data_IF_174145076813
#
_entry.id   IF_174145076813
#
_cell.length_a   1.000
_cell.length_b   1.000
_cell.length_c   1.000
_cell.angle_alpha   90.00
_cell.angle_beta   90.00
_cell.angle_gamma   90.00
#
_symmetry.space_group_name_H-M   'P 1'
#
loop_
_entity.id
_entity.type
_entity.pdbx_description
1 polymer ?
#
# COMPACT_ATOMS: atom_id res chain seq x y z
N UNK A 1 -4.19 3.05 -7.83
CA UNK A 1 -2.45 2.41 -7.73
C UNK A 1 -2.56 1.42 -7.16
N UNK A 2 -3.37 0.58 -6.38
CA UNK A 2 -3.36 -0.98 -5.59
C UNK A 2 -3.11 -1.76 -7.17
N UNK A 3 -4.10 -1.37 -8.49
CA UNK A 3 -4.04 -2.81 -9.43
C UNK A 3 -2.85 -2.46 -9.97
N UNK A 4 -1.75 -1.47 -9.97
CA UNK A 4 -0.77 -1.32 -10.69
C UNK A 4 0.44 -2.01 -9.78
N UNK A 5 0.17 -1.55 -8.29
CA UNK A 5 0.77 -2.34 -7.03
C UNK A 5 0.66 -4.22 -7.34
N UNK A 6 -0.43 -4.63 -7.46
CA UNK A 6 -0.78 -5.94 -7.35
C UNK A 6 -0.11 -6.85 -8.87
N UNK A 7 -0.33 -6.01 -9.97
CA UNK A 7 0.36 -6.29 -11.27
C UNK A 7 2.10 -6.83 -11.27
N UNK A 8 2.43 -5.52 -10.59
CA UNK A 8 4.01 -5.56 -10.63
C UNK A 8 4.81 -6.57 -9.90
N UNK A 9 3.85 -6.70 -8.68
CA UNK A 9 3.61 -8.16 -7.85
C UNK A 9 4.46 -9.64 -8.62
N UNK A 10 2.69 -9.42 -9.57
CA UNK A 10 2.10 -10.85 -9.97
C UNK A 10 3.90 -11.07 -11.30
N UNK A 11 4.29 -10.11 -12.01
CA UNK A 11 5.29 -9.62 -12.50
C UNK A 11 6.46 -10.43 -12.13
N UNK A 12 6.57 -9.80 -10.60
CA UNK A 12 7.86 -10.05 -10.15
C UNK A 12 7.43 -11.74 -9.89
N UNK A 13 7.02 -11.96 -8.75
CA UNK A 13 6.59 -13.45 -8.77
C UNK A 13 6.77 -14.48 -9.76
N UNK A 14 6.28 -13.86 -10.68
CA UNK A 14 6.13 -14.88 -12.32
C UNK A 14 7.68 -14.94 -12.55
N UNK A 15 8.39 -14.05 -12.49
CA UNK A 15 9.74 -13.92 -13.04
C UNK A 15 10.56 -14.52 -12.17
N UNK A 16 10.42 -14.55 -11.15
CA UNK A 16 11.53 -15.64 -9.82
C UNK A 16 11.45 -17.13 -10.53
N UNK A 17 9.65 -17.54 -10.44
CA UNK A 17 9.52 -19.15 -11.19
C UNK A 17 10.26 -19.22 -12.30
N UNK A 18 9.94 -18.71 -13.39
CA UNK A 18 10.28 -18.78 -14.59
C UNK A 18 11.98 -19.00 -14.46
N UNK A 19 13.03 -17.85 -13.84
CA UNK A 19 14.62 -17.53 -13.53
C UNK A 19 14.61 -18.93 -12.81
N UNK A 20 14.28 -19.26 -11.77
CA UNK A 20 14.46 -20.61 -11.09
C UNK A 20 14.08 -22.06 -12.04
N UNK A 21 13.05 -21.98 -12.46
CA UNK A 21 12.94 -23.15 -13.63
C UNK A 21 13.94 -23.35 -14.82
N UNK A 22 14.24 -22.67 -15.55
CA UNK A 22 15.03 -21.98 -16.44
C UNK A 22 16.43 -22.46 -16.44
N UNK A 23 16.69 -22.07 -15.29
CA UNK A 23 17.97 -22.43 -14.11
C UNK A 23 18.36 -23.40 -13.88
N UNK A 24 17.06 -24.27 -13.39
CA UNK A 24 17.26 -26.02 -13.26
C UNK A 24 17.01 -26.83 -15.20
N UNK A 25 15.96 -26.23 -15.53
CA UNK A 25 16.30 -26.80 -16.91
C UNK A 25 18.35 -26.80 -17.87
N UNK A 26 18.85 -25.66 -17.26
CA UNK A 26 20.00 -25.14 -18.04
C UNK A 26 20.74 -26.17 -17.12
N UNK A 27 20.49 -26.34 -16.38
CA UNK A 27 21.24 -27.64 -15.65
C UNK A 27 21.29 -29.26 -15.93
N UNK A 28 20.38 -28.91 -16.60
CA UNK A 28 20.33 -30.58 -16.99
C UNK A 28 19.63 -31.78 -16.53
N UNK A 29 18.55 -30.76 -15.73
CA UNK A 29 17.40 -31.74 -15.17
C UNK A 29 16.28 -32.08 -15.73
N UNK A 30 16.15 -33.09 -15.83
CA UNK A 30 14.89 -33.56 -16.70
C UNK A 30 13.88 -32.87 -16.36
N UNK A 31 12.75 -32.62 -17.07
CA UNK A 31 11.47 -31.90 -16.17
C UNK A 31 10.36 -32.67 -14.96
N UNK A 32 10.58 -34.18 -15.04
CA UNK A 32 10.04 -34.60 -14.27
C UNK A 32 10.73 -34.69 -12.58
N UNK A 33 12.01 -33.80 -13.02
CA UNK A 33 12.38 -33.42 -11.26
C UNK A 33 12.58 -31.75 -11.43
N UNK A 34 11.98 -30.61 -11.94
CA UNK A 34 11.88 -29.42 -11.64
C UNK A 34 11.21 -28.95 -10.66
N UNK A 35 11.69 -28.83 -9.14
CA UNK A 35 10.94 -28.50 -7.96
C UNK A 35 10.86 -26.95 -7.90
N UNK A 36 10.01 -26.20 -7.77
CA UNK A 36 10.30 -24.96 -7.11
C UNK A 36 10.78 -25.10 -5.57
N UNK A 37 11.48 -23.99 -5.59
CA UNK A 37 12.04 -23.91 -3.87
C UNK A 37 11.09 -23.19 -2.92
N UNK A 38 10.48 -23.83 -1.59
CA UNK A 38 9.04 -22.88 -1.77
C UNK A 38 9.40 -23.00 -0.19
N UNK A 39 10.69 -23.33 0.02
CA UNK A 39 11.01 -22.94 1.43
C UNK A 39 11.22 -21.33 2.02
N UNK A 40 10.20 -21.33 3.28
CA UNK A 40 9.95 -19.97 3.89
C UNK A 40 11.32 -18.85 3.65
N UNK A 41 12.25 -19.34 4.11
CA UNK A 41 13.38 -18.28 3.73
C UNK A 41 13.00 -17.97 2.70
N UNK A 42 13.06 -18.61 1.25
CA UNK A 42 13.32 -18.09 0.12
C UNK A 42 12.26 -17.68 -0.30
N UNK A 43 11.01 -17.79 0.38
CA UNK A 43 9.79 -17.18 -0.18
C UNK A 43 9.94 -15.35 0.52
N UNK A 44 10.43 -15.14 1.90
CA UNK A 44 10.37 -14.12 2.62
C UNK A 44 11.21 -13.38 1.41
N UNK A 45 12.82 -13.80 1.28
CA UNK A 45 13.39 -13.03 0.55
C UNK A 45 13.20 -12.34 -0.34
N UNK A 46 12.54 -13.06 -1.25
CA UNK A 46 11.89 -13.06 -2.60
C UNK A 46 10.60 -12.40 -2.89
N UNK A 47 9.86 -12.12 -1.57
CA UNK A 47 8.67 -11.50 -1.54
C UNK A 47 9.03 -10.05 -1.07
N UNK A 48 9.92 -9.87 -0.19
CA UNK A 48 10.12 -8.44 0.19
C UNK A 48 10.80 -7.75 -1.09
N UNK A 49 11.60 -8.44 -1.66
CA UNK A 49 11.97 -8.10 -3.42
C UNK A 49 10.69 -7.58 -4.38
N UNK A 50 9.76 -8.59 -4.50
CA UNK A 50 8.78 -8.48 -5.46
C UNK A 50 8.21 -6.49 -4.72
N UNK A 51 7.84 -6.58 -3.54
CA UNK A 51 7.31 -5.07 -2.94
C UNK A 51 8.40 -3.88 -3.35
N UNK A 52 9.55 -4.59 -2.94
CA UNK A 52 10.24 -3.17 -3.16
C UNK A 52 10.68 -2.71 -5.02
N UNK A 53 10.39 -3.74 -6.07
CA UNK A 53 10.34 -3.54 -7.08
C UNK A 53 8.97 -2.94 -7.46
N UNK A 54 7.86 -3.27 -7.25
CA UNK A 54 6.49 -3.04 -7.63
C UNK A 54 6.03 -1.51 -6.53
N UNK A 55 7.38 -0.90 -6.03
CA UNK A 55 7.48 0.45 -5.15
C UNK A 55 8.05 1.36 -6.08
N UNK A 56 8.97 0.74 -6.27
CA UNK A 56 10.03 1.78 -7.43
C UNK A 56 8.95 1.63 -9.00
N UNK A 57 8.45 0.53 -9.27
CA UNK A 57 7.54 0.54 -10.45
C UNK A 57 6.21 1.85 -10.30
N UNK A 58 5.91 2.07 -9.12
CA UNK A 58 4.35 2.66 -8.59
C UNK A 58 4.81 4.45 -8.37
N UNK A 59 6.40 4.23 -8.31
CA UNK A 59 7.09 5.73 -7.57
C UNK A 59 7.64 6.52 -9.27
N UNK A 60 5.91 6.56 -10.20
CA UNK A 60 6.08 7.60 -10.92
C UNK A 60 5.26 9.00 -10.41
N UNK A 61 5.50 9.99 -10.69
CA UNK A 61 4.65 11.37 -10.45
C UNK A 61 3.50 10.84 -11.53
N UNK A 62 3.61 10.91 -12.30
CA UNK A 62 2.40 10.92 -12.96
C UNK A 62 1.31 10.17 -12.50
N UNK A 63 1.91 8.78 -12.08
CA UNK A 63 1.17 7.95 -11.55
C UNK A 63 0.24 8.00 -10.02
N UNK A 64 1.05 8.57 -9.57
CA UNK A 64 0.89 9.13 -7.76
C UNK A 64 -0.10 10.11 -7.95
N UNK A 65 -0.03 11.24 -8.87
CA UNK A 65 -0.59 12.86 -9.34
C UNK A 65 -2.35 12.37 -9.64
N UNK A 66 -2.03 11.20 -11.05
CA UNK A 66 -3.78 10.73 -11.29
C UNK A 66 -4.07 9.74 -10.37
N UNK A 67 -3.72 9.11 -9.40
CA UNK A 67 -4.40 8.27 -8.13
C UNK A 67 -4.89 9.62 -7.52
N UNK A 68 -4.67 10.69 -7.21
CA UNK A 68 -5.10 11.38 -6.31
C UNK A 68 -6.55 12.42 -6.88
N UNK A 69 -6.05 12.60 -8.56
CA UNK A 69 -7.13 13.12 -8.92
C UNK A 69 -8.03 11.95 -9.25
N UNK A 70 -7.61 10.70 -9.26
CA UNK A 70 -9.24 9.74 -9.29
C UNK A 70 -9.91 9.61 -7.72
N UNK A 71 -9.12 10.41 -7.02
CA UNK A 71 -10.08 10.51 -5.39
C UNK A 71 -10.91 11.59 -5.47
N UNK A 72 -12.08 11.37 -5.72
CA UNK A 72 -13.17 12.14 -5.63
C UNK A 72 -14.09 12.60 -4.56
N UNK A 73 -14.32 13.34 -4.09
CA UNK A 73 -15.88 13.81 -3.27
C UNK A 73 -16.13 14.74 -3.10
N UNK A 74 -17.48 14.61 -4.09
CA UNK A 74 -18.34 15.32 -4.14
C UNK A 74 -17.78 16.07 -6.11
N UNK A 75 -17.52 17.57 -5.70
CA UNK A 75 -16.86 18.34 -7.00
C UNK A 75 -15.89 18.44 -6.62
N UNK A 76 -14.50 18.12 -5.40
CA UNK A 76 -13.63 18.58 -5.65
C UNK A 76 -12.41 16.56 -5.29
N UNK A 77 -11.62 16.93 -5.98
CA UNK A 77 -10.65 15.44 -5.73
C UNK A 77 -9.41 15.76 -4.46
N UNK A 78 -8.78 14.64 -4.00
CA UNK A 78 -7.59 15.25 -3.36
C UNK A 78 -6.10 15.81 -3.97
N UNK A 79 -6.18 15.63 -5.52
CA UNK A 79 -5.17 16.20 -5.54
C UNK A 79 -4.66 17.60 -5.33
N UNK A 80 -3.39 17.56 -5.27
CA UNK A 80 -3.19 18.99 -4.47
C UNK A 80 -3.92 20.54 -5.69
N UNK A 81 -3.47 20.39 -6.81
CA UNK A 81 -4.25 21.60 -7.70
C UNK A 81 -5.97 21.33 -7.47
N UNK A 82 -6.70 20.65 -7.38
CA UNK A 82 -7.77 20.42 -6.86
C UNK A 82 -7.95 21.19 -5.56
N UNK A 83 -7.39 20.85 -4.38
CA UNK A 83 -7.38 21.83 -2.83
C UNK A 83 -6.79 22.67 -2.77
N UNK A 84 -5.57 22.73 -3.66
CA UNK A 84 -5.45 24.72 -3.80
C UNK A 84 -5.21 25.38 -4.77
N UNK A 85 -7.54 25.05 -5.23
CA UNK A 85 -7.72 25.90 -6.26
C UNK A 85 -8.50 26.82 -5.35
N UNK A 86 -8.53 28.49 -6.50
CA UNK A 86 -8.84 29.17 -5.59
C UNK A 86 -10.45 29.15 -5.19
N UNK A 87 -11.64 28.12 -6.54
CA UNK A 87 -12.90 28.07 -5.82
C UNK A 87 -12.99 27.26 -4.34
N UNK A 88 -11.89 26.31 -4.01
CA UNK A 88 -11.72 25.74 -3.04
C UNK A 88 -11.55 26.53 -1.97
N UNK A 89 -10.19 27.29 -1.76
CA UNK A 89 -9.85 28.17 -0.52
C UNK A 89 -10.93 29.08 -0.91
N UNK A 90 -11.49 30.01 -1.58
CA UNK A 90 -13.36 30.55 -1.75
C UNK A 90 -14.24 29.76 -1.26
N UNK A 91 -14.43 28.72 -0.92
CA UNK A 91 -15.35 27.97 -0.30
C UNK A 91 -14.84 27.99 1.03
N UNK A 92 -13.70 27.72 1.23
CA UNK A 92 -13.08 27.33 3.24
C UNK A 92 -13.00 28.83 3.55
N UNK A 93 -12.93 29.99 2.50
CA UNK A 93 -12.98 31.22 3.33
C UNK A 93 -14.22 31.91 4.20
N UNK A 94 -15.11 31.14 2.93
CA UNK A 94 -16.73 31.47 3.01
C UNK A 94 -17.24 30.17 4.57
N UNK A 95 -16.46 29.25 4.65
CA UNK A 95 -17.13 28.38 5.46
C UNK A 95 -17.41 29.02 7.05
N UNK A 96 -16.40 29.99 7.41
CA UNK A 96 -16.90 30.60 8.44
C UNK A 96 -18.90 31.63 8.48
N UNK A 97 -18.94 31.87 7.80
CA UNK A 97 -20.10 32.56 7.19
C UNK A 97 -21.88 31.62 6.91
N UNK A 98 -21.14 30.83 5.84
CA UNK A 98 -21.83 29.46 5.38
C UNK A 98 -22.41 28.28 6.27
N UNK A 99 -21.02 28.06 7.39
CA UNK A 99 -21.39 27.01 8.39
C UNK A 99 -20.36 27.27 9.50
N UNK A 100 -21.02 27.98 10.83
CA UNK A 100 -20.22 28.22 11.76
C UNK A 100 -19.95 27.14 12.64
N UNK A 101 -20.64 26.41 12.58
CA UNK A 101 -20.49 25.17 13.58
C UNK A 101 -19.66 23.92 13.03
N UNK A 102 -19.30 23.84 11.82
CA UNK A 102 -18.30 23.15 11.30
C UNK A 102 -16.77 23.97 11.06
N UNK A 103 -17.04 25.11 11.40
CA UNK A 103 -15.87 26.05 11.42
C UNK A 103 -14.77 26.01 12.70
N UNK A 104 -15.86 25.97 13.43
CA UNK A 104 -15.53 25.97 15.04
C UNK A 104 -15.17 24.84 15.46
N UNK A 105 -15.81 23.53 15.07
CA UNK A 105 -15.11 21.98 15.03
C UNK A 105 -13.81 21.62 14.39
N UNK A 106 -13.77 22.53 13.02
CA UNK A 106 -12.19 22.33 12.41
C UNK A 106 -10.69 23.36 13.15
N UNK A 107 -11.47 24.50 13.94
CA UNK A 107 -10.66 25.39 14.31
C UNK A 107 -9.98 24.89 15.94
N UNK A 108 -10.96 24.11 16.49
CA UNK A 108 -10.68 23.66 17.94
C UNK A 108 -10.28 22.45 17.47
N UNK A 109 -9.92 21.47 16.29
CA UNK A 109 -9.24 20.13 16.31
C UNK A 109 -7.67 20.76 15.63
N UNK A 110 -7.33 21.86 15.10
CA UNK A 110 -6.62 22.46 15.27
C UNK A 110 -5.44 23.28 16.37
N UNK A 111 -6.49 23.56 17.14
CA UNK A 111 -5.56 23.97 18.37
C UNK A 111 -5.04 22.70 18.99
N UNK A 112 -6.08 21.70 18.81
CA UNK A 112 -5.44 20.67 19.76
C UNK A 112 -4.78 19.68 18.83
N UNK A 113 -4.08 19.61 17.85
CA UNK A 113 -2.95 19.01 16.81
C UNK A 113 -1.58 20.05 17.34
N UNK A 114 -2.03 21.46 17.99
CA UNK A 114 -0.74 22.07 18.69
C UNK A 114 -0.22 21.79 19.59
N UNK A 115 -0.53 21.01 20.31
CA UNK A 115 -0.33 20.40 21.63
C UNK A 115 -0.38 19.09 21.86
N UNK A 116 0.53 18.52 21.03
CA UNK A 116 1.33 17.07 21.06
C UNK A 116 2.55 18.05 22.24
N UNK A 117 3.05 17.85 23.03
CA UNK A 117 4.21 17.69 23.37
C UNK A 117 5.40 17.03 22.59
N UNK A 118 6.36 17.62 22.22
CA UNK A 118 7.38 16.34 21.96
C UNK A 118 7.82 15.89 22.98
N UNK A 119 6.95 14.46 23.09
CA UNK A 119 7.55 13.17 23.83
C UNK A 119 8.52 12.54 23.00
N UNK A 120 9.51 12.70 24.18
CA UNK A 120 10.61 11.90 23.68
C UNK A 120 9.84 10.87 23.58
N UNK A 121 9.89 9.92 22.22
CA UNK A 121 9.40 8.44 21.96
C UNK A 121 10.46 7.71 22.45
N UNK A 122 10.89 7.48 23.68
CA UNK A 122 11.56 6.16 24.18
C UNK A 122 10.79 5.01 23.42
N UNK A 123 11.62 4.73 22.24
CA UNK A 123 11.05 3.46 21.18
C UNK A 123 10.41 2.29 22.19
N UNK A 124 9.36 2.83 22.79
CA UNK A 124 8.72 1.45 23.39
C UNK A 124 9.14 0.01 22.31
N UNK A 125 8.86 -1.02 23.08
CA UNK A 125 9.56 -2.17 22.13
C UNK A 125 8.39 -2.44 21.48
N UNK A 126 8.40 -3.05 20.10
CA UNK A 126 7.05 -3.17 19.30
C UNK A 126 6.09 -4.20 20.61
N UNK A 127 4.76 -3.82 20.89
CA UNK A 127 4.32 -4.94 21.15
C UNK A 127 3.49 -5.74 20.12
N UNK A 128 3.78 -6.67 20.10
CA UNK A 128 2.74 -7.58 19.11
C UNK A 128 1.40 -7.31 19.53
N UNK A 129 0.59 -5.80 19.06
CA UNK A 129 -0.43 -5.65 18.74
C UNK A 129 -1.30 -6.48 18.01
N UNK A 130 -2.03 -7.61 17.98
CA UNK A 130 -2.85 -8.70 17.36
C UNK A 130 -3.47 -7.60 16.32
N UNK A 131 -2.97 -7.01 15.10
CA UNK A 131 -3.77 -6.27 14.08
C UNK A 131 -4.69 -7.32 13.53
N UNK A 132 -5.82 -7.54 13.69
CA UNK A 132 -6.73 -8.41 12.70
C UNK A 132 -6.76 -7.83 11.60
N UNK A 133 -5.52 -8.33 10.93
CA UNK A 133 -5.45 -8.35 9.49
C UNK A 133 -6.24 -8.58 8.90
N UNK A 134 -7.58 -7.94 8.34
CA UNK A 134 -8.61 -8.37 7.18
C UNK A 134 -8.24 -9.73 5.82
N UNK A 135 -7.17 -9.44 6.20
CA UNK A 135 -6.56 -10.29 4.98
C UNK A 135 -6.67 -12.12 5.37
N UNK A 136 -6.84 -12.06 6.56
CA UNK A 136 -6.92 -13.50 7.27
C UNK A 136 -7.18 -14.53 6.45
N UNK A 137 -7.22 -14.74 5.33
CA UNK A 137 -7.60 -16.19 4.11
C UNK A 137 -6.90 -17.09 5.42
N UNK A 138 -8.10 -18.24 5.98
CA UNK A 138 -7.82 -19.38 7.06
C UNK A 138 -6.88 -20.13 6.85
N UNK A 139 -5.56 -20.70 6.77
CA UNK A 139 -4.76 -21.30 7.05
C UNK A 139 -5.21 -22.63 6.54
N UNK A 140 -6.65 -23.08 7.27
CA UNK A 140 -7.37 -24.47 6.20
C UNK A 140 -8.26 -23.70 5.39
N UNK A 141 -8.25 -22.83 4.61
CA UNK A 141 -8.35 -22.59 3.02
C UNK A 141 -7.07 -22.74 2.28
N UNK A 142 -6.37 -22.58 2.46
CA UNK A 142 -5.01 -22.86 1.71
C UNK A 142 -4.39 -24.33 1.73
N UNK A 143 -4.38 -25.11 2.78
CA UNK A 143 -4.48 -26.24 2.66
C UNK A 143 -5.03 -27.60 2.43
N UNK A 144 -6.56 -27.02 1.79
CA UNK A 144 -7.78 -27.71 1.26
C UNK A 144 -7.36 -27.53 -0.09
N UNK A 145 -6.97 -26.60 -0.89
CA UNK A 145 -6.58 -26.10 -2.05
C UNK A 145 -5.08 -27.00 -2.53
N UNK A 146 -4.30 -27.18 -2.14
CA UNK A 146 -3.12 -28.25 -1.57
C UNK A 146 -3.01 -29.78 -2.09
N UNK A 147 -4.43 -29.83 -0.88
CA UNK A 147 -4.59 -31.24 -1.32
C UNK A 147 -5.10 -31.72 -2.33
N UNK A 148 -5.67 -31.16 -3.22
CA UNK A 148 -6.70 -31.27 -4.60
C UNK A 148 -5.87 -31.42 -5.74
#
# INVERSE_FOLDING_TARGET
>A
IQRLLKLSVKRSAHRDIVDEALGQIQAGKPASEIKLNTTIGVLRDRSVGWIVQAVHDINDPAIIQKAFEMCRVGDYNRSHTSLTSPEALGRLRRLREDNPALYAELTRLADAVTTVPVLEIEEEPFHEVDVYDDCDIPLNVVSGLLAS
#
